data_IF_668404995168
#
_entry.id   IF_668404995168
#
_cell.length_a   1.000
_cell.length_b   1.000
_cell.length_c   1.000
_cell.angle_alpha   90.00
_cell.angle_beta   90.00
_cell.angle_gamma   90.00
#
_symmetry.space_group_name_H-M   'P 1'
#
loop_
_entity.id
_entity.type
_entity.pdbx_description
1 polymer ?
#
# COMPACT_ATOMS: atom_id res chain seq x y z
N UNK A 1 34.45 52.72 1.99
CA UNK A 1 33.51 51.86 3.64
C UNK A 1 32.31 51.72 2.60
N UNK A 2 31.60 52.36 1.73
CA UNK A 2 30.23 51.99 1.20
C UNK A 2 30.28 50.76 0.10
N UNK A 3 31.34 50.94 -0.32
CA UNK A 3 31.27 49.45 -1.42
C UNK A 3 31.09 48.57 -0.65
N UNK A 4 32.06 48.14 0.60
CA UNK A 4 31.57 47.10 1.13
C UNK A 4 30.70 46.61 1.74
N UNK A 5 29.92 47.90 2.28
CA UNK A 5 28.60 47.39 2.96
C UNK A 5 27.70 47.27 1.74
N UNK A 6 27.90 47.87 0.15
CA UNK A 6 26.48 47.54 -0.12
C UNK A 6 26.68 45.40 -0.86
N UNK A 7 27.98 45.51 -0.68
CA UNK A 7 28.40 43.87 -1.32
C UNK A 7 27.80 42.74 0.03
N UNK A 8 27.87 42.76 1.02
CA UNK A 8 27.54 41.92 2.36
C UNK A 8 26.52 42.32 2.63
N UNK A 9 25.65 43.28 2.15
CA UNK A 9 23.87 43.59 2.30
C UNK A 9 23.60 42.86 1.09
N UNK A 10 24.14 42.42 -0.19
CA UNK A 10 23.87 41.29 -1.52
C UNK A 10 23.76 39.97 -0.81
N UNK A 11 25.38 39.57 -0.02
CA UNK A 11 25.57 38.22 0.33
C UNK A 11 24.52 37.87 1.49
N UNK A 12 23.87 38.93 2.25
CA UNK A 12 22.98 38.70 3.38
C UNK A 12 21.70 38.06 2.79
N UNK A 13 20.82 39.24 1.40
CA UNK A 13 19.63 38.83 0.65
C UNK A 13 19.88 37.67 0.17
N UNK A 14 21.16 37.20 -0.35
CA UNK A 14 20.88 35.81 -1.32
C UNK A 14 21.29 34.55 -0.12
N UNK A 15 21.84 34.55 1.17
CA UNK A 15 21.41 33.40 1.93
C UNK A 15 20.23 33.19 2.74
N UNK A 16 19.58 34.30 3.11
CA UNK A 16 18.20 34.37 3.72
C UNK A 16 16.90 33.69 2.25
N UNK A 17 17.24 34.19 0.72
CA UNK A 17 16.66 33.57 -0.13
C UNK A 17 16.89 31.73 -0.11
N UNK A 18 18.14 31.96 -0.10
CA UNK A 18 18.37 30.16 0.10
C UNK A 18 17.58 28.89 0.91
N UNK A 19 17.89 29.45 2.21
CA UNK A 19 17.27 29.36 3.73
C UNK A 19 15.94 29.31 3.75
N UNK A 20 15.06 30.29 3.22
CA UNK A 20 13.11 30.17 2.65
C UNK A 20 12.92 28.84 2.06
N UNK A 21 14.01 28.78 1.13
CA UNK A 21 13.43 27.20 -0.08
C UNK A 21 13.79 26.25 1.00
N UNK A 22 15.06 26.26 1.52
CA UNK A 22 15.15 24.37 1.92
C UNK A 22 13.54 24.43 3.70
N UNK A 23 13.11 25.24 4.01
CA UNK A 23 11.77 24.83 4.96
C UNK A 23 10.59 24.76 4.22
N UNK A 24 10.55 24.42 2.52
CA UNK A 24 8.98 24.69 1.91
C UNK A 24 9.62 22.86 1.28
N UNK A 25 11.00 21.88 1.54
CA UNK A 25 10.84 20.97 1.35
C UNK A 25 10.88 20.21 2.29
N UNK A 26 9.20 19.12 1.71
CA UNK A 26 8.68 18.19 3.28
C UNK A 26 10.27 17.49 3.53
N UNK A 27 11.00 17.73 4.19
CA UNK A 27 11.92 16.37 5.32
C UNK A 27 10.97 14.96 5.55
N UNK A 28 9.87 14.76 5.07
CA UNK A 28 9.21 13.35 5.65
C UNK A 28 9.95 12.39 5.01
N UNK A 29 11.55 12.19 5.41
CA UNK A 29 12.19 10.88 5.69
C UNK A 29 11.97 10.43 6.93
N UNK A 30 10.76 10.08 7.19
CA UNK A 30 10.80 8.87 8.22
C UNK A 30 10.48 7.69 8.05
N UNK A 31 11.32 6.73 7.56
CA UNK A 31 11.11 5.46 7.29
C UNK A 31 11.22 4.24 8.45
N UNK A 32 9.84 4.59 8.78
CA UNK A 32 9.40 3.84 9.55
C UNK A 32 9.28 2.20 9.15
N UNK A 33 9.42 1.27 9.44
CA UNK A 33 9.11 -0.11 8.98
C UNK A 33 7.81 -0.33 9.76
N UNK A 34 7.05 -0.49 8.14
CA UNK A 34 5.37 -0.57 8.67
C UNK A 34 5.36 -2.42 7.89
N UNK A 35 5.14 -3.25 9.23
CA UNK A 35 4.04 -4.31 8.79
C UNK A 35 2.98 -4.24 8.16
N UNK A 36 2.06 -3.08 8.13
CA UNK A 36 1.07 -2.49 7.27
C UNK A 36 1.52 -1.93 5.78
N UNK A 37 0.56 -2.45 4.34
CA UNK A 37 1.33 -2.02 3.32
C UNK A 37 0.92 -0.93 3.41
N UNK A 38 1.51 0.12 2.49
CA UNK A 38 0.99 1.16 2.80
C UNK A 38 0.28 1.87 1.83
N UNK A 39 -0.86 1.99 2.39
CA UNK A 39 -2.19 2.50 1.60
C UNK A 39 -2.12 3.60 1.06
N UNK A 40 -1.02 4.23 -0.33
CA UNK A 40 -0.92 5.04 -0.50
C UNK A 40 -2.07 5.76 -0.31
N UNK A 41 -2.02 7.21 -0.07
CA UNK A 41 -2.11 8.60 -0.31
C UNK A 41 -1.18 8.96 -1.41
N UNK A 42 -1.47 9.03 -2.57
CA UNK A 42 -0.19 9.55 -3.72
C UNK A 42 0.55 9.09 -4.39
N UNK A 43 0.37 8.11 -4.98
CA UNK A 43 1.04 7.76 -5.94
C UNK A 43 1.49 8.04 -7.04
N UNK A 44 2.64 9.19 -6.79
CA UNK A 44 2.69 10.06 -8.29
C UNK A 44 4.18 10.63 -8.38
N UNK A 45 4.98 10.24 -7.59
CA UNK A 45 6.80 10.29 -7.39
C UNK A 45 8.16 9.41 -7.38
N UNK A 46 7.43 7.93 -7.36
CA UNK A 46 8.62 7.26 -7.52
C UNK A 46 8.57 5.91 -8.23
N UNK A 47 9.89 6.21 -9.16
CA UNK A 47 9.91 5.09 -9.88
C UNK A 47 10.37 3.74 -9.72
N UNK A 48 10.63 3.33 -8.04
CA UNK A 48 11.04 1.86 -8.05
C UNK A 48 9.84 1.62 -6.61
N UNK A 49 8.88 2.23 -6.87
CA UNK A 49 7.57 1.94 -6.08
C UNK A 49 6.88 1.12 -7.05
N UNK A 50 6.97 -0.48 -6.94
CA UNK A 50 5.92 -1.64 -7.27
C UNK A 50 4.87 -1.38 -8.02
N UNK A 51 3.96 -1.33 -9.16
CA UNK A 51 2.87 -0.69 -8.80
C UNK A 51 2.28 -1.23 -8.06
N UNK A 52 0.93 -0.85 -7.32
CA UNK A 52 0.24 -1.55 -6.44
C UNK A 52 -0.38 -2.15 -7.21
N UNK A 53 -0.65 -3.84 -7.59
CA UNK A 53 -1.32 -4.41 -7.75
C UNK A 53 -2.66 -4.82 -6.72
N UNK A 54 -3.21 -3.27 -7.00
CA UNK A 54 -4.68 -3.72 -6.41
C UNK A 54 -5.51 -4.57 -6.66
N UNK A 55 -5.28 -5.37 -8.06
CA UNK A 55 -6.40 -6.29 -8.56
C UNK A 55 -5.81 -7.20 -7.47
N UNK A 56 -5.25 -7.97 -7.02
CA UNK A 56 -4.94 -8.99 -5.83
C UNK A 56 -5.85 -8.73 -4.62
N UNK A 57 -5.78 -7.39 -4.23
CA UNK A 57 -6.66 -6.85 -3.54
C UNK A 57 -8.16 -6.53 -3.76
N UNK A 58 -8.68 -6.44 -5.18
CA UNK A 58 -9.89 -6.68 -5.71
C UNK A 58 -10.39 -7.81 -5.52
N UNK A 59 -9.91 -8.87 -5.83
CA UNK A 59 -10.14 -10.14 -5.75
C UNK A 59 -10.27 -10.74 -4.55
N UNK A 60 -9.42 -10.19 -3.42
CA UNK A 60 -9.24 -11.10 -2.26
C UNK A 60 -8.69 -10.06 -1.39
N UNK A 61 -9.57 -9.16 -0.87
CA UNK A 61 -8.61 -8.24 -0.07
C UNK A 61 -8.77 -9.31 1.30
N UNK A 62 -7.52 -9.33 1.45
CA UNK A 62 -6.26 -10.19 2.20
C UNK A 62 -6.39 -10.36 3.75
N UNK A 63 -7.37 -9.42 4.53
CA UNK A 63 -8.08 -9.53 5.86
C UNK A 63 -9.80 -9.29 5.84
N UNK A 64 -10.25 -9.25 4.79
CA UNK A 64 -11.77 -8.93 5.20
C UNK A 64 -12.66 -9.96 4.62
N UNK A 65 -12.38 -10.96 4.02
CA UNK A 65 -13.10 -12.62 3.50
C UNK A 65 -13.64 -12.84 5.22
N UNK A 66 -14.32 -12.77 5.33
CA UNK A 66 -15.35 -13.53 6.26
C UNK A 66 -15.30 -15.43 6.07
N UNK A 67 -15.03 -15.55 7.34
CA UNK A 67 -14.45 -17.19 7.70
C UNK A 67 -15.50 -18.52 6.34
N UNK A 68 -15.24 -19.28 5.70
CA UNK A 68 -15.94 -19.53 5.01
C UNK A 68 -17.04 -21.23 5.49
N UNK A 69 -16.73 -21.27 7.04
CA UNK A 69 -17.39 -21.69 7.43
C UNK A 69 -17.05 -23.72 7.30
N UNK A 70 -16.11 -23.65 6.76
CA UNK A 70 -15.51 -25.16 6.53
C UNK A 70 -14.32 -25.30 7.94
N UNK A 71 -14.54 -26.29 8.46
CA UNK A 71 -13.88 -26.84 9.59
C UNK A 71 -12.74 -27.84 9.19
N UNK A 72 -12.20 -28.01 7.92
CA UNK A 72 -11.25 -29.05 7.27
C UNK A 72 -10.05 -28.43 6.68
N UNK A 73 -10.27 -27.22 6.34
CA UNK A 73 -9.39 -25.43 5.60
C UNK A 73 -9.65 -24.79 6.57
N UNK A 74 -8.53 -23.78 7.35
CA UNK A 74 -8.20 -22.37 7.33
C UNK A 74 -7.53 -21.28 6.68
N UNK A 75 -7.68 -21.68 4.91
CA UNK A 75 -6.55 -20.94 4.24
C UNK A 75 -7.58 -19.81 3.87
N UNK A 76 -6.99 -18.26 4.06
CA UNK A 76 -7.90 -17.32 3.68
C UNK A 76 -8.31 -17.09 2.32
N UNK A 77 -7.25 -17.87 1.22
CA UNK A 77 -7.41 -17.83 -0.18
C UNK A 77 -9.23 -18.82 -0.45
N UNK A 78 -9.56 -19.65 0.57
CA UNK A 78 -10.62 -20.50 0.49
C UNK A 78 -11.53 -19.95 0.89
N UNK A 79 -11.95 -18.53 2.04
CA UNK A 79 -12.64 -17.82 2.37
C UNK A 79 -12.92 -17.17 1.65
N UNK A 80 -11.80 -16.50 0.46
CA UNK A 80 -12.28 -15.08 -0.52
C UNK A 80 -13.43 -16.16 -1.63
N UNK A 81 -12.71 -17.32 -2.26
CA UNK A 81 -13.81 -17.77 -3.66
C UNK A 81 -14.93 -18.15 -2.70
N UNK A 82 -14.90 -18.58 -1.40
CA UNK A 82 -16.23 -18.53 -1.00
C UNK A 82 -17.32 -17.51 -1.02
N UNK A 83 -16.72 -16.45 -0.36
CA UNK A 83 -17.77 -15.28 -0.16
C UNK A 83 -17.65 -14.69 -1.84
N UNK A 84 -16.92 -14.92 -3.13
CA UNK A 84 -17.29 -14.46 -4.20
C UNK A 84 -18.54 -15.59 -4.78
N UNK A 85 -18.60 -16.44 -4.07
CA UNK A 85 -19.71 -17.85 -4.41
C UNK A 85 -19.26 -18.70 -5.46
N UNK A 86 -17.57 -18.96 -5.23
CA UNK A 86 -17.01 -19.88 -6.98
C UNK A 86 -17.17 -21.16 -5.86
N UNK A 87 -17.19 -21.58 -5.10
CA UNK A 87 -17.57 -22.72 -4.14
C UNK A 87 -18.15 -22.55 -3.33
N UNK A 88 -19.22 -24.26 -3.17
CA UNK A 88 -19.98 -24.14 -2.38
C UNK A 88 -19.56 -25.30 -0.84
N UNK A 89 -18.02 -25.92 -1.60
CA UNK A 89 -17.93 -27.11 -0.49
C UNK A 89 -18.56 -28.16 -1.12
N UNK A 90 -17.97 -29.26 -0.54
CA UNK A 90 -18.99 -31.12 -0.53
C UNK A 90 -19.73 -31.28 0.67
N UNK A 91 -19.81 -30.53 1.46
CA UNK A 91 -21.08 -29.68 2.30
C UNK A 91 -20.38 -28.67 3.01
N UNK A 92 -21.61 -28.55 3.88
CA UNK A 92 -21.48 -27.06 4.56
C UNK A 92 -20.10 -26.71 5.40
N UNK A 93 -19.14 -27.60 5.55
CA UNK A 93 -18.24 -27.77 6.68
C UNK A 93 -17.05 -28.55 5.97
N UNK A 94 -17.10 -28.88 4.62
CA UNK A 94 -16.00 -29.98 4.03
C UNK A 94 -15.61 -28.64 2.48
N UNK A 95 -14.50 -28.87 2.71
CA UNK A 95 -14.32 -27.76 1.17
C UNK A 95 -13.56 -29.20 -0.47
N UNK A 96 -12.94 -30.30 0.32
CA UNK A 96 -12.49 -31.57 -0.74
C UNK A 96 -12.10 -31.03 -2.21
N UNK A 97 -11.21 -30.03 -2.05
CA UNK A 97 -10.54 -29.56 -3.64
C UNK A 97 -10.36 -30.81 -4.46
N UNK A 98 -9.76 -31.92 -3.95
CA UNK A 98 -9.89 -33.18 -4.57
C UNK A 98 -10.63 -33.89 -5.40
N UNK A 99 -11.62 -33.54 -4.64
CA UNK A 99 -12.93 -34.43 -4.81
C UNK A 99 -13.23 -34.56 -6.50
N UNK A 100 -14.13 -35.89 -6.94
CA UNK A 100 -14.79 -35.41 -8.11
C UNK A 100 -15.81 -34.75 -8.21
N UNK A 101 -15.95 -33.73 -9.30
CA UNK A 101 -16.95 -32.65 -9.88
C UNK A 101 -17.70 -33.41 -10.74
N UNK A 102 -18.82 -33.64 -10.60
CA UNK A 102 -20.00 -34.35 -11.86
C UNK A 102 -20.01 -32.82 -12.86
N UNK A 103 -20.09 -33.28 -14.26
CA UNK A 103 -20.56 -32.25 -14.97
C UNK A 103 -22.12 -32.02 -15.31
N UNK A 104 -22.95 -32.75 -14.88
CA UNK A 104 -24.26 -32.92 -14.90
C UNK A 104 -25.27 -32.09 -15.36
#
# INVERSE_FOLDING_TARGET
>A
MLTSMKKNLGLLLAVATLSAVTALVPSTAGAAASIVPNAGTSAATDPHTAPADTTLLKACPGDSASAAGFTDTTSTDVDCIKMFGITTGKTATTYDPTGSISRQ
#
